data_IF_728034008088
#
_entry.id   IF_728034008088
#
_cell.length_a   1.000
_cell.length_b   1.000
_cell.length_c   1.000
_cell.angle_alpha   90.00
_cell.angle_beta   90.00
_cell.angle_gamma   90.00
#
_symmetry.space_group_name_H-M   'P 1'
#
loop_
_entity.id
_entity.type
_entity.pdbx_description
1 polymer ?
#
# COMPACT_ATOMS: atom_id res chain seq x y z
N UNK A 1 -45.74 23.50 19.08
CA UNK A 1 -45.10 24.18 17.69
C UNK A 1 -43.40 23.66 17.25
N UNK A 2 -42.64 24.17 18.15
CA UNK A 2 -41.58 24.19 18.34
C UNK A 2 -40.33 22.07 18.69
N UNK A 3 -41.48 21.35 19.28
CA UNK A 3 -41.39 20.09 19.82
C UNK A 3 -41.59 18.96 18.62
N UNK A 4 -42.44 19.38 17.33
CA UNK A 4 -42.28 18.84 16.36
C UNK A 4 -41.43 19.27 14.98
N UNK A 5 -40.80 20.57 15.09
CA UNK A 5 -39.47 20.91 14.60
C UNK A 5 -37.96 20.01 14.93
N UNK A 6 -38.12 19.75 16.23
CA UNK A 6 -36.63 18.86 17.07
C UNK A 6 -36.75 17.70 16.55
N UNK A 7 -38.07 16.97 16.43
CA UNK A 7 -38.22 15.49 15.47
C UNK A 7 -37.71 15.38 14.38
N UNK A 8 -37.83 16.18 13.00
CA UNK A 8 -37.75 16.18 12.45
C UNK A 8 -36.10 16.58 12.21
N UNK A 9 -35.60 17.20 12.75
CA UNK A 9 -33.85 17.48 12.67
C UNK A 9 -33.49 16.27 13.04
N UNK A 10 -34.05 15.33 13.57
CA UNK A 10 -33.20 14.43 14.06
C UNK A 10 -33.13 13.18 13.03
N UNK A 11 -33.95 12.82 12.10
CA UNK A 11 -34.54 12.11 11.23
C UNK A 11 -33.19 12.90 10.00
N UNK A 12 -33.07 13.63 9.69
CA UNK A 12 -32.12 14.29 8.63
C UNK A 12 -31.06 13.66 8.91
N UNK A 13 -30.44 13.58 10.22
CA UNK A 13 -28.71 13.36 10.46
C UNK A 13 -28.58 11.54 9.84
N UNK A 14 -28.25 11.15 8.75
CA UNK A 14 -27.38 10.43 8.12
C UNK A 14 -26.18 10.29 9.40
N UNK A 15 -26.05 8.94 9.42
CA UNK A 15 -24.84 8.43 10.09
C UNK A 15 -23.78 8.24 9.15
N UNK A 16 -22.83 9.26 9.22
CA UNK A 16 -21.45 8.85 8.36
C UNK A 16 -20.73 7.82 8.52
N UNK A 17 -20.54 7.00 7.74
CA UNK A 17 -19.72 5.89 8.51
C UNK A 17 -18.36 5.71 8.17
N UNK A 18 -17.64 5.78 8.98
CA UNK A 18 -16.37 6.22 9.15
C UNK A 18 -15.50 4.59 8.53
N UNK A 19 -14.56 5.69 7.55
CA UNK A 19 -13.57 4.58 6.80
C UNK A 19 -12.50 4.70 7.74
N UNK A 20 -11.89 3.56 8.20
CA UNK A 20 -10.79 3.02 8.51
C UNK A 20 -9.49 2.60 8.03
N UNK A 21 -8.67 3.35 7.52
CA UNK A 21 -7.31 2.90 7.04
C UNK A 21 -6.26 2.83 7.81
N UNK A 22 -5.94 1.30 7.98
CA UNK A 22 -4.30 0.94 8.49
C UNK A 22 -3.74 1.05 7.72
N UNK A 23 -2.26 1.42 8.25
CA UNK A 23 -1.08 1.15 7.31
C UNK A 23 0.08 0.50 8.35
N UNK A 24 0.49 -0.96 7.52
CA UNK A 24 1.51 -1.34 8.23
C UNK A 24 2.58 -1.74 7.50
N UNK A 25 4.12 -1.62 8.07
CA UNK A 25 5.23 -2.07 7.70
C UNK A 25 4.85 -3.29 6.83
N UNK A 26 5.87 -4.27 6.00
CA UNK A 26 5.97 -5.45 5.66
C UNK A 26 7.69 -5.56 5.76
N UNK A 27 8.15 -6.60 6.52
CA UNK A 27 9.17 -7.43 6.94
C UNK A 27 9.40 -8.73 7.27
N UNK A 28 9.77 -9.24 6.22
CA UNK A 28 10.40 -10.69 6.46
C UNK A 28 11.73 -10.96 5.98
N UNK A 29 12.13 -11.84 7.09
CA UNK A 29 13.48 -12.10 7.12
C UNK A 29 13.86 -13.61 7.06
N UNK A 30 15.10 -13.67 6.11
CA UNK A 30 15.74 -15.51 6.03
C UNK A 30 17.17 -14.53 6.50
N UNK A 31 17.45 -15.61 7.95
CA UNK A 31 18.49 -15.79 8.42
C UNK A 31 19.11 -14.99 8.80
N UNK A 32 18.21 -13.55 9.15
CA UNK A 32 18.11 -12.32 9.72
C UNK A 32 18.37 -11.17 8.96
N UNK A 33 18.10 -11.30 7.69
CA UNK A 33 18.32 -10.96 6.46
C UNK A 33 17.42 -10.56 5.71
N UNK A 34 17.20 -8.72 5.73
CA UNK A 34 15.79 -8.71 5.20
C UNK A 34 15.41 -9.31 3.63
N UNK A 35 14.46 -10.11 2.97
CA UNK A 35 14.08 -11.01 1.96
C UNK A 35 12.85 -9.90 1.12
N UNK A 36 12.17 -9.45 2.33
CA UNK A 36 11.03 -8.63 1.16
C UNK A 36 10.58 -7.48 2.80
N UNK A 37 10.26 -6.09 2.19
CA UNK A 37 10.43 -5.03 2.54
C UNK A 37 9.27 -4.06 1.85
N UNK A 38 8.11 -3.11 2.71
CA UNK A 38 7.21 -2.83 2.00
C UNK A 38 6.26 -2.32 3.41
N UNK A 39 4.94 -2.00 2.68
CA UNK A 39 3.90 -1.58 2.85
C UNK A 39 2.55 -1.95 2.59
N UNK A 40 2.04 -2.42 3.29
CA UNK A 40 0.60 -2.70 3.54
C UNK A 40 -0.45 -1.49 4.25
N UNK A 41 -1.74 -1.61 3.30
CA UNK A 41 -2.98 -0.40 3.44
C UNK A 41 -4.03 -2.03 3.25
N UNK A 42 -4.49 -1.40 4.86
CA UNK A 42 -5.50 -2.06 5.13
C UNK A 42 -6.63 -0.68 5.21
N UNK A 43 -7.83 -1.53 4.17
CA UNK A 43 -9.09 -0.28 4.12
C UNK A 43 -10.08 -1.03 4.66
N UNK A 44 -11.22 -0.57 5.64
CA UNK A 44 -12.13 -0.82 5.70
C UNK A 44 -12.94 -0.13 5.62
N UNK A 45 -14.04 -0.12 4.73
CA UNK A 45 -15.16 0.38 4.22
C UNK A 45 -16.20 -0.89 4.36
N UNK A 46 -17.53 -0.58 3.44
CA UNK A 46 -18.44 -1.73 3.40
C UNK A 46 -17.42 -3.51 3.19
N UNK A 47 -16.19 -2.85 2.68
CA UNK A 47 -15.78 -3.99 2.62
C UNK A 47 -14.24 -3.97 3.08
N UNK A 48 -13.29 -5.16 3.16
CA UNK A 48 -12.12 -4.74 3.56
C UNK A 48 -11.02 -5.01 2.25
N UNK A 49 -10.27 -4.29 1.96
CA UNK A 49 -9.33 -4.32 1.08
C UNK A 49 -7.69 -4.07 1.71
N UNK A 50 -7.58 -5.29 0.97
CA UNK A 50 -5.61 -5.24 1.59
C UNK A 50 -4.93 -4.85 0.00
N UNK A 51 -4.09 -3.55 0.13
CA UNK A 51 -3.45 -3.15 -0.98
C UNK A 51 -2.00 -3.26 -0.23
N UNK A 52 -1.02 -4.05 -1.05
CA UNK A 52 0.33 -4.00 -0.47
C UNK A 52 1.51 -3.56 -1.68
N UNK A 53 2.47 -2.52 -1.55
CA UNK A 53 3.58 -2.69 -2.05
C UNK A 53 4.79 -3.02 -1.58
N UNK A 54 5.53 -3.85 -1.56
CA UNK A 54 6.87 -4.30 -1.36
C UNK A 54 7.75 -5.05 -2.85
N UNK A 55 9.23 -4.85 -1.88
CA UNK A 55 10.49 -4.78 -2.31
C UNK A 55 10.42 -6.10 -2.08
N UNK A 56 11.05 -6.99 -3.18
CA UNK A 56 11.78 -8.38 -2.72
C UNK A 56 13.10 -8.93 -3.38
N UNK A 57 13.59 -10.13 -3.12
CA UNK A 57 14.32 -10.85 -3.95
C UNK A 57 13.80 -11.87 -4.83
N UNK A 58 13.92 -12.09 -5.69
CA UNK A 58 13.50 -12.90 -6.41
C UNK A 58 14.46 -14.49 -6.45
N UNK A 59 14.08 -15.62 -6.93
CA UNK A 59 15.27 -16.92 -7.10
C UNK A 59 15.96 -16.49 -7.47
N UNK A 60 16.25 -15.56 -8.63
CA UNK A 60 17.86 -15.23 -9.53
C UNK A 60 18.67 -14.09 -8.71
N UNK A 61 17.87 -13.93 -7.26
CA UNK A 61 19.03 -12.81 -5.94
C UNK A 61 18.19 -11.34 -7.02
N UNK A 62 17.97 -11.06 -8.09
CA UNK A 62 17.44 -9.23 -8.30
C UNK A 62 16.36 -9.15 -7.63
N UNK A 63 16.29 -7.89 -7.44
CA UNK A 63 14.98 -6.66 -6.51
C UNK A 63 14.34 -6.85 -7.38
N UNK A 64 12.65 -7.00 -7.35
CA UNK A 64 11.60 -6.86 -7.78
C UNK A 64 10.69 -5.92 -7.37
N UNK A 65 10.16 -5.15 -7.52
CA UNK A 65 8.86 -4.44 -6.94
C UNK A 65 7.37 -5.36 -6.94
N UNK A 66 6.83 -5.66 -6.05
CA UNK A 66 5.11 -6.20 -6.13
C UNK A 66 4.21 -5.29 -5.33
N UNK A 67 3.25 -5.10 -6.55
CA UNK A 67 2.16 -4.51 -6.06
C UNK A 67 1.14 -5.58 -6.10
N UNK A 68 0.41 -5.59 -4.94
CA UNK A 68 -1.16 -6.37 -5.15
C UNK A 68 -2.27 -5.63 -4.39
N UNK A 69 -3.61 -5.89 -4.28
CA UNK A 69 -4.72 -5.35 -3.78
C UNK A 69 -5.31 -6.62 -4.14
N UNK A 70 -6.61 -7.38 -2.77
CA UNK A 70 -7.33 -7.92 -2.76
C UNK A 70 -8.41 -7.73 -1.86
N UNK A 71 -9.53 -8.31 -2.08
CA UNK A 71 -10.58 -8.60 -0.98
C UNK A 71 -11.28 -9.63 -0.95
N UNK A 72 -11.70 -10.28 0.20
CA UNK A 72 -12.40 -11.29 0.80
C UNK A 72 -13.67 -11.25 -0.10
N UNK A 73 -14.83 -10.40 0.09
CA UNK A 73 -15.87 -9.81 -0.12
C UNK A 73 -16.47 -9.83 -1.38
N UNK A 74 -15.43 -8.83 -2.72
CA UNK A 74 -15.68 -8.14 -3.80
C UNK A 74 -14.70 -8.51 -4.68
N UNK A 75 -14.65 -8.76 -6.11
CA UNK A 75 -13.81 -8.39 -7.19
C UNK A 75 -13.10 -7.12 -7.07
N UNK A 76 -11.86 -7.22 -7.23
CA UNK A 76 -10.49 -5.80 -7.51
C UNK A 76 -10.52 -6.50 -8.77
N UNK A 77 -10.80 -5.29 -9.44
CA UNK A 77 -10.79 -5.01 -11.35
C UNK A 77 -10.21 -3.99 -11.74
N UNK A 78 -9.76 -2.89 -10.80
CA UNK A 78 -8.89 -1.96 -10.86
C UNK A 78 -8.29 -1.36 -9.73
N UNK A 79 -6.75 -1.24 -9.51
CA UNK A 79 -6.08 -0.89 -8.59
C UNK A 79 -5.33 -0.40 -8.66
N UNK A 80 -4.77 1.09 -7.86
CA UNK A 80 -3.60 1.45 -8.19
C UNK A 80 -3.02 2.39 -6.58
N UNK A 81 -2.37 2.77 -6.35
CA UNK A 81 -1.68 4.31 -5.42
C UNK A 81 -0.96 4.97 -6.21
N UNK A 82 -1.50 6.07 -5.75
CA UNK A 82 -1.00 7.56 -6.81
C UNK A 82 -0.61 8.40 -5.72
N UNK A 83 1.26 8.27 -5.95
CA UNK A 83 1.41 9.89 -5.21
C UNK A 83 1.14 11.37 -6.09
N UNK A 84 1.79 11.57 -5.69
CA UNK A 84 1.89 13.46 -6.03
C UNK A 84 2.19 13.35 -7.70
N UNK A 85 3.51 12.84 -7.62
CA UNK A 85 3.80 12.58 -9.10
C UNK A 85 3.52 10.84 -9.39
N UNK A 86 3.59 10.38 -8.63
CA UNK A 86 3.93 8.67 -9.14
C UNK A 86 2.35 7.77 -9.31
N UNK A 87 2.29 6.78 -9.91
CA UNK A 87 1.36 5.80 -9.92
C UNK A 87 2.35 4.34 -9.81
N UNK A 88 2.26 3.48 -8.67
CA UNK A 88 2.57 2.32 -8.66
C UNK A 88 2.43 1.31 -9.85
N UNK A 89 1.71 1.37 -10.29
CA UNK A 89 1.24 0.45 -11.73
C UNK A 89 2.44 1.28 -13.04
N UNK A 90 2.28 2.39 -12.71
CA UNK A 90 3.37 2.97 -13.83
C UNK A 90 4.57 2.68 -13.44
N UNK A 91 5.20 2.81 -11.92
CA UNK A 91 6.39 2.41 -11.25
C UNK A 91 6.88 0.81 -11.58
N UNK A 92 5.94 -0.20 -11.56
CA UNK A 92 6.47 -1.17 -12.00
C UNK A 92 6.27 -2.02 -13.95
N UNK A 93 5.47 -1.19 -14.48
CA UNK A 93 5.64 -1.38 -16.18
C UNK A 93 5.16 -2.89 -16.12
N UNK A 94 4.35 -3.53 -15.55
CA UNK A 94 3.73 -4.83 -15.66
C UNK A 94 2.61 -4.65 -16.17
N UNK A 95 1.68 -5.99 -16.63
CA UNK A 95 0.13 -6.15 -16.91
C UNK A 95 0.01 -7.31 -16.10
N UNK A 96 -0.55 -7.71 -14.82
CA UNK A 96 -1.47 -8.88 -15.30
C UNK A 96 -2.88 -8.89 -14.17
N UNK A 97 -3.50 -8.99 -14.52
CA UNK A 97 -4.96 -9.13 -13.84
C UNK A 97 -4.84 -10.48 -14.01
N UNK A 98 -5.21 -10.96 -12.51
CA UNK A 98 -6.20 -12.19 -12.08
C UNK A 98 -7.68 -11.89 -11.49
N UNK A 99 -8.28 -12.72 -12.19
CA UNK A 99 -10.00 -12.75 -11.25
C UNK A 99 -9.38 -12.40 -9.22
N UNK A 100 -10.20 -11.52 -9.33
CA UNK A 100 -10.39 -11.15 -7.12
C UNK A 100 -8.84 -10.53 -6.91
N UNK A 101 -7.87 -10.80 -7.89
CA UNK A 101 -6.66 -10.38 -7.33
C UNK A 101 -5.99 -9.31 -8.42
N UNK A 102 -5.08 -8.20 -8.20
CA UNK A 102 -4.11 -7.60 -8.89
C UNK A 102 -3.41 -7.63 -8.23
N UNK A 103 -1.80 -8.60 -8.88
CA UNK A 103 -0.63 -9.08 -8.99
C UNK A 103 0.15 -8.46 -9.76
N UNK A 104 0.97 -7.38 -9.67
CA UNK A 104 1.85 -6.44 -10.58
C UNK A 104 3.33 -6.85 -10.36
N UNK A 105 3.96 -7.50 -11.09
CA UNK A 105 5.22 -7.64 -10.61
C UNK A 105 6.85 -7.56 -11.70
N UNK A 106 7.44 -6.71 -11.14
CA UNK A 106 8.65 -6.14 -12.10
C UNK A 106 9.98 -6.05 -11.65
N UNK A 107 11.13 -6.31 -12.37
CA UNK A 107 12.13 -5.85 -11.60
C UNK A 107 11.80 -4.50 -11.53
N UNK A 108 12.76 -3.96 -10.18
CA UNK A 108 12.55 -2.70 -9.42
C UNK A 108 13.08 -1.91 -10.27
N UNK A 109 13.12 -0.43 -10.82
CA UNK A 109 13.97 0.89 -11.48
C UNK A 109 13.87 1.18 -9.80
N UNK A 110 15.44 1.34 -9.28
CA UNK A 110 15.24 1.58 -8.38
C UNK A 110 15.48 3.67 -7.70
N UNK A 111 15.72 3.84 -8.92
CA UNK A 111 15.16 5.55 -8.75
C UNK A 111 13.58 5.91 -8.77
N UNK A 112 12.64 5.50 -9.34
CA UNK A 112 11.11 5.65 -9.61
C UNK A 112 10.60 4.87 -8.58
N UNK A 113 11.11 3.63 -7.85
CA UNK A 113 10.33 2.71 -6.21
C UNK A 113 10.81 4.24 -5.29
N UNK A 114 12.55 4.49 -5.33
CA UNK A 114 12.55 5.37 -4.00
C UNK A 114 11.88 6.50 -3.85
N UNK A 115 12.02 6.72 -5.55
CA UNK A 115 11.00 8.73 -5.08
C UNK A 115 9.44 8.07 -4.90
N UNK A 116 8.96 6.86 -5.08
CA UNK A 116 7.35 6.67 -5.07
C UNK A 116 7.29 6.35 -3.54
N UNK A 117 8.07 5.29 -2.59
CA UNK A 117 8.14 5.54 -1.23
C UNK A 117 8.37 6.39 -0.38
N UNK A 118 9.01 7.35 -1.05
CA UNK A 118 9.34 8.86 -0.18
C UNK A 118 8.23 9.50 -0.42
N UNK A 119 7.44 9.51 -1.66
CA UNK A 119 6.40 10.33 -1.43
C UNK A 119 5.46 10.11 -0.64
N UNK A 120 5.49 8.83 -1.05
CA UNK A 120 4.34 7.88 -0.19
C UNK A 120 4.47 8.08 1.54
N UNK A 121 5.49 8.23 1.43
CA UNK A 121 5.65 8.08 3.01
C UNK A 121 5.72 9.67 3.51
N UNK A 122 6.01 10.28 3.39
CA UNK A 122 6.15 11.61 3.80
C UNK A 122 5.01 12.46 3.01
N UNK A 123 4.56 12.44 1.75
CA UNK A 123 3.06 13.40 1.44
C UNK A 123 1.70 12.61 1.59
N UNK A 124 2.15 11.35 1.63
CA UNK A 124 0.89 10.40 1.46
C UNK A 124 0.27 10.33 0.11
N UNK A 125 -0.82 9.70 -0.20
CA UNK A 125 -0.87 8.88 -1.36
C UNK A 125 -2.35 8.93 -1.53
N UNK A 126 -2.93 8.50 -2.83
CA UNK A 126 -4.38 8.23 -3.00
C UNK A 126 -4.79 6.64 -3.46
N UNK A 127 -5.19 5.81 -2.47
CA UNK A 127 -5.35 4.66 -3.38
C UNK A 127 -6.64 4.22 -4.36
N UNK A 128 -6.71 3.78 -4.91
CA UNK A 128 -7.68 3.44 -6.30
C UNK A 128 -8.14 2.40 -5.88
N UNK A 129 -9.24 1.76 -5.82
CA UNK A 129 -10.09 0.61 -5.74
C UNK A 129 -11.06 0.24 -6.74
N UNK A 130 -11.06 -0.27 -7.45
CA UNK A 130 -12.25 -0.21 -8.53
C UNK A 130 -12.49 1.30 -8.88
N UNK A 131 -13.92 1.98 -8.46
CA UNK A 131 -14.10 3.00 -8.72
C UNK A 131 -14.16 3.89 -7.40
N UNK A 132 -13.38 3.45 -6.20
CA UNK A 132 -13.23 4.75 -4.93
C UNK A 132 -12.16 4.57 -4.97
N UNK A 133 -11.70 5.87 -4.03
CA UNK A 133 -10.85 6.65 -3.73
C UNK A 133 -10.27 6.67 -2.53
N UNK A 134 -9.66 6.50 -1.55
CA UNK A 134 -9.20 6.81 -0.46
C UNK A 134 -7.68 7.21 -0.29
N UNK A 135 -8.18 8.17 0.64
CA UNK A 135 -6.84 9.26 0.41
C UNK A 135 -5.93 8.88 2.18
N UNK A 136 -4.84 8.78 1.63
CA UNK A 136 -3.70 7.82 2.78
C UNK A 136 -2.95 9.46 3.16
N UNK A 137 -3.56 10.07 4.17
CA UNK A 137 -2.88 11.61 5.23
C UNK A 137 -1.61 11.14 4.98
N UNK A 138 -0.24 11.69 5.00
CA UNK A 138 1.03 11.68 4.95
C UNK A 138 1.57 12.89 6.42
N UNK A 139 2.31 12.56 7.08
CA UNK A 139 3.24 11.96 7.20
C UNK A 139 2.89 10.20 7.72
N UNK A 140 3.02 9.27 7.01
CA UNK A 140 2.87 7.90 7.28
C UNK A 140 3.37 7.51 8.61
N UNK A 141 2.76 7.06 9.67
CA UNK A 141 3.65 6.93 10.73
C UNK A 141 4.61 6.67 10.93
N UNK A 142 5.33 7.14 11.74
CA UNK A 142 7.07 6.90 12.22
C UNK A 142 7.61 5.74 12.17
N UNK A 143 7.04 4.58 13.04
CA UNK A 143 7.15 3.42 12.74
C UNK A 143 7.10 2.27 11.66
N UNK A 144 6.30 3.12 11.05
CA UNK A 144 6.25 1.86 10.01
C UNK A 144 7.22 2.66 8.65
N UNK A 145 7.71 4.12 8.72
CA UNK A 145 8.62 4.79 7.73
C UNK A 145 10.08 4.37 8.25
N UNK A 146 10.52 4.07 9.41
CA UNK A 146 12.03 3.55 10.11
C UNK A 146 12.14 1.69 10.19
N UNK A 147 10.81 1.31 9.98
CA UNK A 147 10.76 0.09 9.31
C UNK A 147 10.93 -0.60 7.96
N UNK A 148 10.54 0.24 6.95
CA UNK A 148 10.44 0.42 5.92
C UNK A 148 12.13 1.00 6.06
N UNK A 149 12.43 2.29 6.02
CA UNK A 149 14.04 2.51 5.78
C UNK A 149 15.35 1.39 6.46
N UNK A 150 14.85 0.91 7.45
CA UNK A 150 16.19 0.30 7.86
C UNK A 150 15.87 -1.32 7.06
N UNK A 151 14.37 -2.14 6.52
CA UNK A 151 14.38 -3.40 5.67
C UNK A 151 14.98 -2.44 4.73
N UNK A 152 14.61 -1.31 3.60
CA UNK A 152 15.25 -1.18 2.10
C UNK A 152 16.47 -1.01 2.58
N UNK A 153 17.49 -0.01 3.19
CA UNK A 153 18.53 0.11 3.56
C UNK A 153 19.36 -1.38 3.36
N UNK A 154 19.42 -2.31 4.43
CA UNK A 154 19.82 -3.50 4.15
C UNK A 154 19.59 -4.39 2.66
N UNK A 155 18.59 -4.31 1.75
CA UNK A 155 18.26 -5.13 1.02
C UNK A 155 19.26 -4.88 -0.50
N UNK A 156 20.04 -3.61 0.00
CA UNK A 156 20.40 -2.67 -1.07
C UNK A 156 21.96 -2.98 -1.19
N UNK A 157 22.55 -3.46 0.19
CA UNK A 157 23.81 -3.51 0.49
C UNK A 157 24.41 -4.74 -0.09
N UNK A 158 25.25 -4.98 -0.88
CA UNK A 158 25.56 -6.11 -2.03
C UNK A 158 26.50 -6.98 -0.95
N UNK A 159 26.75 -6.96 0.71
CA UNK A 159 28.13 -7.56 1.39
C UNK A 159 27.67 -9.10 1.80
N UNK A 160 25.76 -9.09 1.99
CA UNK A 160 26.03 -10.79 2.47
C UNK A 160 26.79 -12.13 1.89
N UNK A 161 28.10 -11.63 1.50
CA UNK A 161 28.59 -12.53 1.39
C UNK A 161 28.74 -13.57 2.23
N UNK A 162 28.20 -14.83 2.47
CA UNK A 162 28.31 -15.65 3.23
C UNK A 162 29.70 -15.97 3.14
N UNK A 163 30.47 -15.25 4.31
CA UNK A 163 32.10 -16.21 4.20
C UNK A 163 31.14 -17.78 4.78
N UNK A 164 31.37 -18.57 3.98
CA UNK A 164 31.08 -20.40 4.18
C UNK A 164 32.67 -20.78 4.48
#
# INVERSE_FOLDING_TARGET
>A
MYYFVLIVCFFLIRPLIAKDINISSIIILDQNIPKECGINISIVDKNTFNTKVSIKKNQNNETTTLFSSESKNIKVFSSDIRTANLSIVKVINSGNNKANKIEIENITDQNLTSQFFQELLIFGATVLLNDKEYELKGPIDSKVRLEYLFCTGEMFLPNYQKNK
#
